data_IF_807021005393
#
_entry.id   IF_807021005393
#
_cell.length_a   1.000
_cell.length_b   1.000
_cell.length_c   1.000
_cell.angle_alpha   90.00
_cell.angle_beta   90.00
_cell.angle_gamma   90.00
#
_symmetry.space_group_name_H-M   'P 1'
#
loop_
_entity.id
_entity.type
_entity.pdbx_description
1 polymer ?
#
# COMPACT_ATOMS: atom_id res chain seq x y z
N UNK A 1 -18.73 -8.87 -30.64
CA UNK A 1 -17.67 -8.42 -29.48
C UNK A 1 -17.69 -6.66 -28.66
N UNK A 2 -17.14 -6.55 -27.63
CA UNK A 2 -16.94 -5.13 -27.19
C UNK A 2 -15.34 -5.37 -26.55
N UNK A 3 -15.22 -4.04 -26.79
CA UNK A 3 -13.60 -3.49 -26.34
C UNK A 3 -13.97 -2.71 -25.45
N UNK A 4 -13.51 -2.99 -23.90
CA UNK A 4 -13.61 -2.29 -23.04
C UNK A 4 -12.48 -1.67 -22.53
N UNK A 5 -12.12 -0.48 -22.97
CA UNK A 5 -11.02 0.31 -22.13
C UNK A 5 -11.38 1.14 -20.98
N UNK A 6 -9.73 1.12 -20.50
CA UNK A 6 -9.67 1.44 -18.91
C UNK A 6 -10.92 1.29 -18.35
N UNK A 7 -10.98 -0.17 -17.78
CA UNK A 7 -11.87 -0.45 -17.15
C UNK A 7 -11.85 0.04 -15.38
N UNK A 8 -10.69 0.28 -14.80
CA UNK A 8 -10.65 0.69 -14.22
C UNK A 8 -10.83 1.83 -13.47
N UNK A 9 -11.33 2.67 -14.67
CA UNK A 9 -11.83 4.07 -13.97
C UNK A 9 -13.87 3.87 -13.99
N UNK A 10 -14.28 2.82 -14.40
CA UNK A 10 -15.86 2.42 -14.41
C UNK A 10 -16.08 2.67 -12.53
N UNK A 11 -17.06 3.71 -12.13
CA UNK A 11 -17.56 3.92 -11.33
C UNK A 11 -18.62 2.29 -10.18
N UNK A 12 -18.88 1.58 -11.55
CA UNK A 12 -19.78 0.45 -10.63
C UNK A 12 -19.52 -0.70 -12.08
N UNK A 13 -19.60 -1.86 -11.59
CA UNK A 13 -20.55 -3.35 -12.82
C UNK A 13 -21.65 -2.86 -13.70
N UNK A 14 -22.16 -2.01 -13.44
CA UNK A 14 -23.78 -1.91 -14.31
C UNK A 14 -23.33 -1.54 -15.78
N UNK A 15 -22.55 -0.71 -16.61
CA UNK A 15 -22.05 -0.99 -17.96
C UNK A 15 -21.28 -2.11 -18.39
N UNK A 16 -20.68 -2.78 -17.56
CA UNK A 16 -20.11 -4.07 -17.74
C UNK A 16 -20.94 -5.09 -18.12
N UNK A 17 -21.68 -5.17 -17.04
CA UNK A 17 -22.95 -6.44 -17.14
C UNK A 17 -23.63 -6.19 -18.41
N UNK A 18 -24.22 -4.96 -18.76
CA UNK A 18 -25.41 -4.53 -19.56
C UNK A 18 -24.48 -4.84 -21.16
N UNK A 19 -22.91 -4.77 -21.23
CA UNK A 19 -21.99 -5.16 -22.28
C UNK A 19 -21.97 -6.49 -22.73
N UNK A 20 -21.44 -7.13 -21.54
CA UNK A 20 -21.32 -8.85 -21.44
C UNK A 20 -22.46 -9.48 -21.28
N UNK A 21 -23.18 -9.73 -20.66
CA UNK A 21 -24.30 -10.42 -20.54
C UNK A 21 -25.61 -10.12 -20.95
N UNK A 22 -25.95 -8.97 -21.06
CA UNK A 22 -27.32 -8.46 -21.93
C UNK A 22 -27.03 -8.14 -24.01
N UNK A 23 -25.92 -7.55 -24.27
CA UNK A 23 -25.57 -7.45 -25.51
C UNK A 23 -25.18 -8.70 -26.17
N UNK A 24 -24.54 -9.43 -25.20
CA UNK A 24 -23.67 -10.61 -25.44
C UNK A 24 -24.47 -11.59 -25.87
N UNK A 25 -25.21 -12.09 -24.86
CA UNK A 25 -25.67 -13.49 -25.20
C UNK A 25 -26.80 -13.65 -26.21
N UNK A 26 -26.74 -12.41 -27.22
CA UNK A 26 -27.56 -12.43 -28.58
C UNK A 26 -26.64 -13.01 -29.25
N UNK A 27 -25.51 -13.03 -29.35
CA UNK A 27 -24.53 -13.58 -29.87
C UNK A 27 -23.89 -14.91 -30.07
N UNK A 28 -23.84 -15.93 -30.60
CA UNK A 28 -23.20 -17.06 -30.33
C UNK A 28 -22.05 -17.57 -30.53
N UNK A 29 -20.76 -16.15 -30.47
CA UNK A 29 -19.63 -16.61 -30.10
C UNK A 29 -18.77 -15.26 -29.85
N UNK A 30 -19.62 -14.40 -29.38
CA UNK A 30 -18.92 -12.79 -28.23
C UNK A 30 -17.38 -13.37 -27.72
N UNK A 31 -17.16 -12.15 -27.93
CA UNK A 31 -15.23 -12.02 -27.37
C UNK A 31 -15.22 -10.60 -27.23
N UNK A 32 -14.61 -10.62 -26.19
CA UNK A 32 -14.59 -9.27 -24.97
C UNK A 32 -12.91 -9.24 -25.03
N UNK A 33 -12.73 -7.48 -25.29
CA UNK A 33 -11.35 -7.20 -24.87
C UNK A 33 -11.45 -6.36 -23.90
N UNK A 34 -10.83 -6.55 -22.53
CA UNK A 34 -10.98 -5.89 -21.91
C UNK A 34 -9.41 -5.41 -21.41
N UNK A 35 -8.98 -4.26 -21.42
CA UNK A 35 -8.07 -3.48 -21.45
C UNK A 35 -8.48 -2.29 -20.15
N UNK A 36 -7.04 -1.94 -19.23
CA UNK A 36 -7.03 -1.35 -18.26
C UNK A 36 -5.63 -1.27 -17.43
N UNK A 37 -5.86 -0.06 -17.05
CA UNK A 37 -4.34 0.01 -15.71
C UNK A 37 -5.06 -0.45 -14.21
N UNK A 38 -4.17 -0.76 -13.67
CA UNK A 38 -4.28 -1.06 -12.07
C UNK A 38 -4.95 0.05 -11.30
N UNK A 39 -6.14 0.22 -10.65
CA UNK A 39 -6.75 1.01 -10.23
C UNK A 39 -6.36 1.51 -8.70
N UNK A 40 -6.93 2.32 -8.04
CA UNK A 40 -6.94 2.50 -6.43
C UNK A 40 -8.10 1.85 -5.24
N UNK A 41 -8.82 1.01 -6.15
CA UNK A 41 -10.08 0.63 -5.08
C UNK A 41 -10.37 -0.86 -5.37
N UNK A 42 -10.15 -1.96 -5.03
CA UNK A 42 -9.97 -3.06 -4.61
C UNK A 42 -11.21 -3.59 -4.35
N UNK A 43 -12.33 -2.73 -4.72
CA UNK A 43 -13.76 -3.31 -4.83
C UNK A 43 -14.21 -3.12 -6.43
N UNK A 44 -13.99 -2.58 -6.99
CA UNK A 44 -14.61 -2.25 -8.40
C UNK A 44 -14.32 -3.20 -9.02
N UNK A 45 -15.38 -3.44 -10.05
CA UNK A 45 -15.17 -4.21 -11.60
C UNK A 45 -13.44 -4.67 -11.97
N UNK A 46 -13.40 -3.47 -11.89
CA UNK A 46 -11.78 -3.61 -12.61
C UNK A 46 -10.80 -4.93 -11.28
N UNK A 47 -11.01 -4.75 -10.15
CA UNK A 47 -10.22 -5.23 -9.31
C UNK A 47 -10.84 -6.85 -9.33
N UNK A 48 -12.10 -6.87 -9.64
CA UNK A 48 -12.87 -8.22 -9.82
C UNK A 48 -12.39 -9.01 -11.15
N UNK A 49 -12.24 -8.35 -11.93
CA UNK A 49 -11.60 -9.07 -13.20
C UNK A 49 -10.31 -9.05 -12.92
N UNK A 50 -9.33 -8.68 -12.21
CA UNK A 50 -7.85 -8.86 -12.09
C UNK A 50 -7.64 -9.84 -11.35
N UNK A 51 -7.98 -10.07 -10.17
CA UNK A 51 -8.20 -11.20 -9.29
C UNK A 51 -8.76 -12.57 -10.29
N UNK A 52 -9.54 -12.31 -10.94
CA UNK A 52 -9.79 -13.66 -11.63
C UNK A 52 -8.58 -13.84 -12.57
N UNK A 53 -8.69 -12.95 -13.32
CA UNK A 53 -7.22 -12.97 -14.00
C UNK A 53 -5.75 -13.79 -13.41
N UNK A 54 -5.77 -13.30 -12.22
CA UNK A 54 -4.60 -13.95 -11.54
C UNK A 54 -4.52 -14.96 -10.50
N UNK A 55 -5.87 -15.34 -10.41
CA UNK A 55 -6.30 -16.97 -10.23
C UNK A 55 -6.02 -17.58 -10.75
N UNK A 56 -6.33 -17.27 -12.19
CA UNK A 56 -6.25 -18.01 -13.48
C UNK A 56 -4.98 -18.72 -13.79
N UNK A 57 -4.12 -17.81 -13.95
CA UNK A 57 -2.34 -17.70 -14.28
C UNK A 57 -1.75 -18.37 -12.94
N UNK A 58 -2.54 -18.33 -11.59
CA UNK A 58 -1.88 -18.75 -10.29
C UNK A 58 -2.47 -20.46 -10.51
N UNK A 59 -3.37 -20.78 -11.72
CA UNK A 59 -3.77 -22.60 -11.46
C UNK A 59 -5.13 -22.60 -10.00
N UNK A 60 -5.36 -21.50 -9.57
CA UNK A 60 -6.21 -21.77 -8.81
C UNK A 60 -7.66 -22.10 -8.76
N UNK A 61 -7.77 -21.23 -10.55
CA UNK A 61 -9.28 -21.16 -11.19
C UNK A 61 -9.05 -21.61 -12.75
N UNK A 62 -9.56 -22.58 -13.00
CA UNK A 62 -9.98 -23.03 -14.29
C UNK A 62 -11.20 -22.55 -15.67
N UNK A 63 -10.51 -21.49 -16.32
CA UNK A 63 -11.56 -21.33 -17.06
C UNK A 63 -11.20 -20.64 -18.58
N UNK A 64 -11.67 -21.56 -19.02
CA UNK A 64 -11.02 -21.49 -20.95
C UNK A 64 -10.73 -20.54 -21.67
N UNK A 65 -12.31 -20.01 -21.76
CA UNK A 65 -13.31 -18.64 -22.03
C UNK A 65 -12.78 -17.45 -21.66
N UNK A 66 -11.27 -17.11 -20.48
CA UNK A 66 -10.91 -16.47 -20.22
C UNK A 66 -9.51 -16.28 -20.75
N UNK A 67 -8.74 -15.63 -21.39
CA UNK A 67 -7.19 -15.33 -21.25
C UNK A 67 -6.70 -14.60 -21.09
N UNK A 68 -5.67 -14.81 -19.73
CA UNK A 68 -5.38 -13.41 -19.07
C UNK A 68 -3.93 -13.26 -19.54
N UNK A 69 -3.56 -11.59 -19.59
CA UNK A 69 -2.26 -11.22 -19.38
C UNK A 69 -2.31 -10.25 -19.28
N UNK A 70 -1.27 -10.06 -17.97
CA UNK A 70 -0.69 -9.41 -17.08
C UNK A 70 0.38 -8.39 -17.37
N UNK A 71 1.06 -7.37 -17.39
CA UNK A 71 2.45 -7.09 -17.49
C UNK A 71 1.86 -5.86 -15.99
N UNK A 72 2.85 -6.56 -14.87
CA UNK A 72 2.82 -5.51 -14.14
C UNK A 72 3.52 -6.34 -13.05
N UNK A 73 4.61 -5.11 -11.96
CA UNK A 73 4.92 -5.27 -10.99
C UNK A 73 4.21 -5.80 -9.68
N UNK A 74 4.51 -6.47 -8.85
CA UNK A 74 4.21 -7.57 -8.08
C UNK A 74 4.00 -6.43 -7.10
N UNK A 75 3.26 -6.52 -5.65
CA UNK A 75 3.36 -5.29 -4.82
C UNK A 75 4.28 -4.71 -3.92
N UNK A 76 5.14 -6.17 -4.13
CA UNK A 76 6.59 -5.88 -3.13
C UNK A 76 7.43 -5.75 -4.06
N UNK A 77 7.17 -5.77 -5.44
CA UNK A 77 8.55 -5.21 -6.30
C UNK A 77 9.35 -3.54 -5.81
N UNK A 78 10.36 -3.63 -5.96
CA UNK A 78 11.10 -2.17 -6.05
C UNK A 78 10.95 -1.33 -7.22
N UNK A 79 9.96 -0.83 -7.08
CA UNK A 79 9.79 0.81 -7.83
C UNK A 79 10.93 1.04 -8.22
N UNK A 80 11.98 1.47 -7.63
CA UNK A 80 13.13 2.07 -8.17
C UNK A 80 14.04 1.20 -8.78
N UNK A 81 14.02 0.10 -9.02
CA UNK A 81 14.58 -0.59 -9.94
C UNK A 81 14.39 -0.99 -11.40
N UNK A 82 15.05 -0.27 -12.09
CA UNK A 82 14.75 -0.42 -13.85
C UNK A 82 14.74 -1.62 -14.32
N UNK A 83 14.77 -2.97 -13.60
CA UNK A 83 14.88 -4.33 -14.28
C UNK A 83 13.35 -4.49 -13.82
N UNK A 84 12.65 -4.03 -13.06
CA UNK A 84 11.21 -3.84 -12.64
C UNK A 84 10.18 -3.13 -13.63
N UNK A 85 10.95 -1.85 -13.96
CA UNK A 85 10.33 -1.38 -15.17
C UNK A 85 10.25 -2.09 -16.54
N UNK A 86 10.91 -2.80 -16.83
CA UNK A 86 11.16 -3.18 -17.95
C UNK A 86 10.06 -4.95 -17.90
N UNK A 87 9.93 -5.10 -16.53
CA UNK A 87 8.95 -6.52 -16.21
C UNK A 87 7.74 -6.35 -16.69
N UNK A 88 7.40 -4.77 -16.21
CA UNK A 88 6.10 -4.03 -16.20
C UNK A 88 5.58 -3.42 -17.77
N UNK A 89 6.84 -3.30 -18.20
CA UNK A 89 6.60 -2.23 -19.64
C UNK A 89 7.31 -3.51 -20.70
N UNK A 90 6.79 -4.18 -21.11
CA UNK A 90 7.25 -5.31 -22.26
C UNK A 90 7.96 -4.14 -23.79
N UNK A 91 6.99 -3.35 -23.67
CA UNK A 91 7.54 -2.49 -24.82
C UNK A 91 8.37 -1.00 -24.49
N UNK A 92 9.19 -0.90 -23.30
CA UNK A 92 10.12 -0.45 -23.36
C UNK A 92 11.43 -0.04 -24.18
N UNK A 93 12.12 0.82 -24.22
CA UNK A 93 12.73 0.83 -25.38
C UNK A 93 12.73 0.80 -26.96
N UNK A 94 11.38 0.13 -27.27
CA UNK A 94 10.56 -0.15 -28.40
C UNK A 94 9.76 0.92 -28.54
N UNK A 95 8.59 1.73 -27.90
CA UNK A 95 7.64 2.32 -28.30
C UNK A 95 8.29 3.99 -27.04
N UNK A 96 8.25 3.04 -26.22
CA UNK A 96 8.11 4.61 -24.85
C UNK A 96 10.46 4.65 -24.61
N UNK A 97 10.86 5.25 -25.06
CA UNK A 97 12.54 5.31 -24.77
C UNK A 97 12.38 5.16 -22.68
N UNK A 98 13.32 4.58 -22.38
CA UNK A 98 13.35 4.34 -20.74
C UNK A 98 13.57 5.49 -19.91
N UNK A 99 14.33 6.53 -20.72
CA UNK A 99 14.49 7.95 -20.51
C UNK A 99 13.17 8.69 -20.22
N UNK A 100 11.98 8.26 -20.53
CA UNK A 100 10.87 9.29 -20.25
C UNK A 100 10.41 8.34 -18.72
N UNK A 101 10.63 7.42 -18.43
CA UNK A 101 10.48 6.46 -17.80
C UNK A 101 11.13 7.07 -16.48
N UNK A 102 12.62 7.04 -16.57
CA UNK A 102 13.64 7.19 -15.35
C UNK A 102 13.42 8.74 -14.95
N UNK A 103 12.56 9.72 -15.96
CA UNK A 103 12.24 11.54 -15.84
C UNK A 103 10.52 11.12 -14.91
N UNK A 104 9.89 10.49 -15.38
CA UNK A 104 8.66 10.08 -14.02
C UNK A 104 8.92 9.72 -12.80
N UNK A 105 9.48 8.68 -12.79
CA UNK A 105 11.17 8.09 -11.60
C UNK A 105 11.62 9.38 -10.90
N UNK A 106 12.38 9.97 -11.27
CA UNK A 106 12.94 11.31 -10.21
C UNK A 106 12.18 12.25 -9.71
N UNK A 107 11.07 12.45 -10.13
CA UNK A 107 9.93 13.35 -9.93
C UNK A 107 9.36 12.29 -8.64
N UNK A 108 8.77 11.06 -9.02
CA UNK A 108 7.95 10.39 -7.66
C UNK A 108 9.09 10.50 -6.73
N UNK A 109 10.16 10.14 -6.77
CA UNK A 109 11.52 9.78 -5.54
C UNK A 109 10.95 10.85 -4.92
N UNK A 110 10.59 12.31 -5.33
CA UNK A 110 10.37 13.48 -4.13
C UNK A 110 9.32 13.46 -3.53
N UNK A 111 8.21 13.13 -4.25
CA UNK A 111 7.01 13.44 -4.13
C UNK A 111 6.39 12.12 -3.72
N UNK A 112 5.39 11.71 -2.89
CA UNK A 112 4.32 10.31 -2.48
C UNK A 112 3.28 10.62 -3.62
N UNK A 113 2.69 11.38 -4.21
CA UNK A 113 1.82 11.94 -4.60
C UNK A 113 2.15 11.12 -6.17
N UNK A 114 3.29 11.66 -6.53
CA UNK A 114 3.82 11.09 -7.82
C UNK A 114 4.43 9.64 -7.81
N UNK A 115 4.96 9.04 -6.38
CA UNK A 115 5.35 7.81 -6.42
C UNK A 115 4.09 6.97 -6.43
N UNK A 116 2.63 7.28 -6.04
CA UNK A 116 1.96 6.45 -6.28
C UNK A 116 1.32 6.65 -7.70
N UNK A 117 1.19 7.81 -8.30
CA UNK A 117 0.82 7.48 -9.95
C UNK A 117 1.54 6.86 -10.85
N UNK A 118 3.41 6.89 -10.32
CA UNK A 118 4.27 6.52 -11.06
C UNK A 118 4.07 4.71 -10.77
N UNK A 119 3.83 4.27 -9.88
CA UNK A 119 3.18 2.47 -9.15
C UNK A 119 2.18 2.62 -10.01
N UNK A 120 1.23 3.06 -10.45
CA UNK A 120 0.06 2.79 -10.76
C UNK A 120 0.15 2.55 -12.08
N UNK A 121 0.61 4.06 -12.86
CA UNK A 121 0.80 4.13 -14.48
C UNK A 121 1.87 3.67 -15.17
N UNK A 122 2.94 3.38 -14.47
CA UNK A 122 3.93 2.83 -14.99
C UNK A 122 4.37 1.23 -14.67
N UNK A 123 3.98 0.96 -13.57
CA UNK A 123 4.75 -0.30 -13.02
C UNK A 123 3.23 -1.19 -13.09
N UNK A 124 2.08 -0.90 -12.93
CA UNK A 124 0.59 -1.38 -12.88
C UNK A 124 0.54 -1.91 -12.04
N UNK A 125 0.89 -1.21 -10.47
CA UNK A 125 1.01 -1.84 -9.22
C UNK A 125 -0.84 -1.09 -8.61
N UNK A 126 -1.24 -1.98 -7.72
CA UNK A 126 -2.17 -1.74 -6.97
C UNK A 126 -1.95 -0.72 -5.97
N UNK A 127 -2.83 0.53 -6.16
CA UNK A 127 -2.26 1.53 -4.98
C UNK A 127 -3.29 1.74 -4.42
N UNK A 128 -3.03 2.48 -3.35
CA UNK A 128 -4.01 2.94 -2.11
C UNK A 128 -4.36 4.60 -1.81
N UNK A 129 -5.52 4.71 -2.52
CA UNK A 129 -6.07 6.24 -2.94
C UNK A 129 -5.50 7.45 -2.23
N UNK A 130 -5.09 7.02 -1.02
CA UNK A 130 -4.40 8.21 0.51
C UNK A 130 -2.99 8.17 -0.04
N UNK A 131 -2.59 9.52 -0.82
CA UNK A 131 -1.09 9.57 -0.65
C UNK A 131 -0.54 9.55 0.89
N UNK A 132 0.41 8.91 1.27
CA UNK A 132 1.37 9.29 2.05
C UNK A 132 2.33 10.30 2.44
N UNK A 133 2.02 11.62 3.57
CA UNK A 133 2.68 12.53 3.51
C UNK A 133 4.52 12.74 3.17
N UNK A 134 5.17 11.97 3.54
CA UNK A 134 6.87 11.64 3.44
C UNK A 134 6.78 10.51 2.94
N UNK A 135 7.49 10.27 2.01
CA UNK A 135 8.16 9.47 0.97
C UNK A 135 8.67 8.21 2.60
N UNK A 136 8.63 6.67 1.96
CA UNK A 136 9.05 5.70 2.98
C UNK A 136 11.01 5.48 3.02
N UNK A 137 11.36 6.02 1.84
CA UNK A 137 13.03 5.82 2.26
C UNK A 137 13.51 7.17 2.77
N UNK A 138 12.90 8.37 2.83
CA UNK A 138 13.92 9.12 3.64
C UNK A 138 13.04 8.77 5.41
N UNK A 139 11.95 8.13 5.65
CA UNK A 139 11.32 7.94 6.36
C UNK A 139 12.62 6.61 7.37
N UNK A 140 12.67 5.26 6.76
CA UNK A 140 13.24 4.68 6.79
C UNK A 140 14.96 5.21 6.77
N UNK A 141 14.98 6.05 6.91
CA UNK A 141 16.72 6.49 6.61
C UNK A 141 17.05 7.18 8.37
N UNK A 142 15.63 7.36 9.08
CA UNK A 142 15.68 7.76 10.39
C UNK A 142 15.59 6.80 10.89
N UNK A 143 16.18 5.56 11.20
CA UNK A 143 16.05 4.53 11.90
C UNK A 143 17.13 4.45 13.05
N UNK A 144 17.67 5.30 13.50
CA UNK A 144 18.70 5.34 14.39
C UNK A 144 18.45 4.96 15.38
N UNK A 145 18.51 4.00 16.47
CA UNK A 145 18.47 3.39 17.97
C UNK A 145 18.60 4.81 18.63
N UNK A 146 17.56 4.88 19.46
CA UNK A 146 17.40 5.55 20.83
C UNK A 146 17.95 5.53 22.07
N UNK A 147 18.98 5.91 22.30
CA UNK A 147 19.52 5.51 23.92
C UNK A 147 18.65 6.86 24.80
N UNK A 148 17.57 5.80 25.99
CA UNK A 148 16.81 7.18 26.63
C UNK A 148 18.25 7.76 27.70
N UNK A 149 19.33 7.11 28.36
CA UNK A 149 20.39 7.74 28.78
C UNK A 149 20.90 8.91 28.38
N UNK A 150 21.21 8.92 27.12
CA UNK A 150 21.94 10.42 26.58
C UNK A 150 20.81 11.65 26.27
N UNK A 151 19.34 11.09 26.69
CA UNK A 151 18.58 12.01 27.01
C UNK A 151 18.13 12.62 28.34
N UNK A 152 18.56 12.04 29.21
CA UNK A 152 18.54 12.52 30.34
C UNK A 152 19.12 13.90 30.70
N UNK A 153 17.91 14.74 31.11
CA UNK A 153 18.03 16.31 31.58
C UNK A 153 17.82 16.92 30.39
N UNK A 154 17.71 16.65 29.16
CA UNK A 154 17.37 17.18 27.96
C UNK A 154 15.86 17.77 28.08
N UNK A 155 15.92 18.89 27.28
CA UNK A 155 14.71 19.50 27.28
C UNK A 155 13.87 18.84 26.27
N UNK A 156 12.62 17.82 26.60
CA UNK A 156 11.56 17.35 25.60
C UNK A 156 10.22 18.09 25.76
N UNK A 157 9.61 17.96 24.59
CA UNK A 157 8.32 17.95 24.16
C UNK A 157 7.27 16.71 24.45
N UNK A 158 6.17 16.14 25.29
CA UNK A 158 5.10 15.00 25.82
C UNK A 158 4.58 15.64 24.88
N UNK A 159 3.80 14.25 23.84
CA UNK A 159 2.32 14.52 23.20
C UNK A 159 1.71 13.16 23.84
N UNK A 160 0.42 13.03 24.40
CA UNK A 160 -0.16 11.72 24.88
C UNK A 160 -1.36 11.56 24.10
N UNK A 161 -1.51 10.62 23.45
CA UNK A 161 -2.76 9.97 22.77
C UNK A 161 -3.39 8.89 23.25
N UNK A 162 -4.89 8.94 23.50
CA UNK A 162 -5.53 8.21 24.69
C UNK A 162 -6.21 7.30 23.47
N UNK A 163 -6.23 6.24 23.55
CA UNK A 163 -7.27 5.38 23.20
C UNK A 163 -7.81 4.26 24.21
N UNK A 164 -9.07 4.43 23.86
CA UNK A 164 -10.37 3.76 24.71
C UNK A 164 -10.54 2.54 24.29
N UNK A 165 -11.20 1.91 23.05
CA UNK A 165 -11.46 0.82 23.19
C UNK A 165 -10.71 -0.39 21.71
N UNK A 166 -10.19 0.59 20.40
CA UNK A 166 -9.94 0.03 19.34
C UNK A 166 -9.09 0.64 18.84
N UNK A 167 -8.09 1.48 19.34
CA UNK A 167 -7.11 1.86 19.23
C UNK A 167 -6.00 1.97 20.14
N UNK A 168 -4.69 2.08 19.24
CA UNK A 168 -3.63 1.92 20.02
C UNK A 168 -3.08 3.68 21.33
N UNK A 169 -2.90 3.12 22.07
CA UNK A 169 -2.60 4.53 23.68
C UNK A 169 -0.97 4.58 22.78
N UNK A 170 -0.43 6.47 22.53
CA UNK A 170 0.55 6.08 22.02
C UNK A 170 1.16 7.78 22.92
N UNK A 171 2.63 7.46 23.41
CA UNK A 171 3.12 8.74 24.52
C UNK A 171 4.36 8.45 23.39
N UNK A 172 4.37 9.91 22.98
CA UNK A 172 5.76 10.21 22.71
C UNK A 172 6.35 11.45 23.14
N UNK A 173 7.76 11.74 23.18
CA UNK A 173 8.71 12.17 23.99
C UNK A 173 9.68 12.81 22.11
N UNK A 174 9.29 14.10 22.04
CA UNK A 174 10.59 15.02 21.06
C UNK A 174 11.25 15.52 21.40
N UNK A 175 12.60 15.47 21.02
CA UNK A 175 13.66 15.71 22.22
C UNK A 175 14.41 16.85 20.96
N UNK A 176 14.32 18.07 20.76
CA UNK A 176 14.80 19.39 19.63
C UNK A 176 16.41 19.23 19.93
N UNK A 177 16.66 19.48 18.67
CA UNK A 177 18.40 19.45 18.41
C UNK A 177 19.18 20.42 19.44
N UNK A 178 20.39 20.49 19.92
CA UNK A 178 20.77 21.21 21.23
C UNK A 178 21.28 22.41 20.11
N UNK A 179 21.81 22.02 19.06
CA UNK A 179 22.93 22.60 17.80
C UNK A 179 22.72 22.54 16.51
N UNK A 180 23.08 23.06 15.74
CA UNK A 180 23.03 22.92 13.86
C UNK A 180 23.26 21.55 13.70
N UNK A 181 24.42 20.66 14.06
CA UNK A 181 24.61 19.34 14.02
C UNK A 181 23.73 17.97 14.37
N UNK A 182 22.93 18.66 15.75
CA UNK A 182 22.11 17.83 16.37
C UNK A 182 20.71 17.32 15.56
N UNK A 183 20.33 16.11 15.54
CA UNK A 183 18.79 16.49 15.07
C UNK A 183 18.13 15.50 15.90
N UNK A 184 16.14 15.78 15.98
CA UNK A 184 15.15 15.66 16.08
C UNK A 184 15.15 14.41 16.63
N UNK A 185 15.17 14.08 17.81
CA UNK A 185 15.34 12.64 18.61
C UNK A 185 13.77 12.56 19.01
N UNK A 186 13.11 11.37 18.65
CA UNK A 186 12.04 11.17 19.16
C UNK A 186 11.85 9.57 19.23
N UNK A 187 10.93 9.52 20.56
CA UNK A 187 11.15 8.50 21.67
C UNK A 187 9.43 7.69 22.00
N UNK A 188 9.13 7.24 21.20
CA UNK A 188 7.82 6.82 21.59
C UNK A 188 7.27 5.63 21.98
N UNK A 189 6.13 5.37 22.96
CA UNK A 189 5.95 4.27 23.22
C UNK A 189 4.65 4.35 23.13
N UNK A 190 4.11 2.45 22.85
CA UNK A 190 3.02 2.40 21.99
C UNK A 190 2.39 1.31 23.43
N UNK A 191 0.59 1.04 23.49
CA UNK A 191 0.18 0.73 24.34
C UNK A 191 -0.83 0.08 23.76
N UNK A 192 -1.77 -1.23 23.83
CA UNK A 192 -2.83 -1.80 23.99
C UNK A 192 -3.25 -2.78 25.49
N UNK A 193 -4.75 -2.88 25.49
CA UNK A 193 -5.06 -4.05 26.36
C UNK A 193 -4.31 -5.31 26.08
N UNK A 194 -4.05 -5.93 27.16
CA UNK A 194 -3.50 -7.43 26.88
C UNK A 194 -4.56 -8.51 26.60
N UNK A 195 -5.75 -8.39 27.09
CA UNK A 195 -6.79 -9.39 26.93
C UNK A 195 -7.52 -8.97 25.50
N UNK A 196 -7.08 -7.82 24.87
CA UNK A 196 -7.68 -7.80 23.62
C UNK A 196 -6.55 -7.70 22.55
N UNK A 197 -5.49 -8.06 22.71
CA UNK A 197 -4.30 -8.76 21.70
C UNK A 197 -4.50 -9.63 20.68
N UNK A 198 -5.06 -10.42 21.09
CA UNK A 198 -5.10 -11.85 20.07
C UNK A 198 -6.41 -11.69 19.27
N UNK A 199 -7.32 -11.02 20.14
CA UNK A 199 -8.42 -10.27 19.06
C UNK A 199 -8.27 -9.61 18.38
N UNK A 200 -7.00 -8.62 18.24
CA UNK A 200 -6.75 -7.66 17.38
C UNK A 200 -5.65 -8.01 16.35
N UNK A 201 -4.90 -8.47 16.56
CA UNK A 201 -4.22 -9.86 15.33
C UNK A 201 -5.30 -10.36 14.49
N UNK A 202 -6.34 -10.92 15.32
CA UNK A 202 -7.06 -11.93 13.87
C UNK A 202 -8.19 -10.58 13.00
N UNK A 203 -8.62 -9.42 14.02
CA UNK A 203 -9.41 -8.55 12.95
C UNK A 203 -8.31 -7.57 12.54
N UNK A 204 -7.51 -6.92 13.28
CA UNK A 204 -6.66 -5.65 11.98
C UNK A 204 -5.44 -6.37 10.90
N UNK A 205 -5.42 -7.77 11.22
CA UNK A 205 -4.62 -8.53 10.31
C UNK A 205 -2.53 -8.18 10.68
N UNK A 206 -2.59 -7.63 11.56
CA UNK A 206 -1.30 -6.83 11.97
C UNK A 206 -0.83 -7.45 12.94
N UNK A 207 0.25 -7.82 12.90
CA UNK A 207 1.11 -8.58 13.91
C UNK A 207 1.26 -8.16 15.56
N UNK A 208 0.40 -7.69 16.22
CA UNK A 208 1.15 -7.10 17.87
C UNK A 208 1.70 -8.36 18.35
N UNK A 209 1.29 -9.12 18.36
CA UNK A 209 1.71 -10.21 18.67
C UNK A 209 3.34 -10.26 19.12
N UNK A 210 3.86 -9.98 17.58
CA UNK A 210 5.07 -9.85 17.21
C UNK A 210 6.02 -9.28 17.96
N UNK A 211 5.28 -7.46 17.99
CA UNK A 211 5.58 -6.37 17.86
C UNK A 211 5.96 -6.26 19.84
N UNK A 212 4.79 -6.82 20.33
CA UNK A 212 5.41 -7.04 21.84
C UNK A 212 6.02 -7.75 21.90
N UNK A 213 6.28 -9.15 21.77
CA UNK A 213 7.80 -9.59 21.80
C UNK A 213 8.92 -9.28 21.36
N UNK A 214 8.99 -8.10 20.55
CA UNK A 214 10.15 -7.26 19.79
C UNK A 214 10.30 -6.35 20.94
N UNK A 215 9.04 -6.26 21.95
CA UNK A 215 9.24 -4.89 22.92
C UNK A 215 9.39 -3.27 22.16
N UNK A 216 8.63 -3.24 21.09
CA UNK A 216 7.71 -2.44 20.32
C UNK A 216 6.79 -1.73 20.71
N UNK A 217 5.84 -3.11 21.24
CA UNK A 217 4.65 -2.52 21.78
C UNK A 217 4.32 -3.04 23.09
N UNK A 218 3.70 -2.36 24.22
CA UNK A 218 3.48 -2.45 25.40
C UNK A 218 2.18 -2.82 26.18
N UNK A 219 1.75 -3.80 26.73
CA UNK A 219 0.72 -4.27 27.12
C UNK A 219 0.09 -3.78 28.78
N UNK A 220 -0.79 -3.25 28.54
CA UNK A 220 -1.60 -2.59 29.98
C UNK A 220 -2.49 -3.77 30.41
N UNK A 221 -2.70 -4.45 32.10
CA UNK A 221 -3.06 -5.17 32.62
C UNK A 221 -4.37 -4.60 32.49
N UNK A 222 -5.72 -5.95 31.97
CA UNK A 222 -7.10 -5.79 31.93
C UNK A 222 -7.64 -5.60 30.62
N UNK A 223 -8.81 -5.08 30.89
CA UNK A 223 -9.59 -4.71 29.28
C UNK A 223 -9.57 -3.26 28.60
N UNK A 224 -8.73 -2.44 29.59
CA UNK A 224 -8.91 -0.70 29.25
C UNK A 224 -7.14 -0.45 29.76
N UNK A 225 -7.08 0.43 29.13
CA UNK A 225 -5.45 1.54 29.26
C UNK A 225 -5.72 2.39 30.98
N UNK A 226 -5.72 2.50 31.77
CA UNK A 226 -6.20 2.72 33.22
C UNK A 226 -5.52 4.01 33.23
N UNK A 227 -6.04 5.20 32.90
CA UNK A 227 -5.45 6.59 33.54
C UNK A 227 -5.74 6.80 35.03
N UNK A 228 -4.37 6.54 35.68
CA UNK A 228 -4.15 6.58 37.25
C UNK A 228 -4.22 8.74 37.25
#
# INVERSE_FOLDING_TARGET
GVVFDELHTQPNRALFDVMTKGSGDARTQPLYFLITTAGTDTHSICYEQHQKAQDILDGKKHDPTFYPVIYGAGQDDDWTDEAVWHKANPSLDITVPVEKVRAAFNSARQNPAEENTFRQLRLNQWVKQSVRWMPMHVWNQNNTPVDLSELEGRVCYGGLDLASTTDITAFVLVFPPTDDDDKYTVAPWFWIPEENLKLRVARDHVPYDLWHQQGHLLTTEGNVVHYG
#
